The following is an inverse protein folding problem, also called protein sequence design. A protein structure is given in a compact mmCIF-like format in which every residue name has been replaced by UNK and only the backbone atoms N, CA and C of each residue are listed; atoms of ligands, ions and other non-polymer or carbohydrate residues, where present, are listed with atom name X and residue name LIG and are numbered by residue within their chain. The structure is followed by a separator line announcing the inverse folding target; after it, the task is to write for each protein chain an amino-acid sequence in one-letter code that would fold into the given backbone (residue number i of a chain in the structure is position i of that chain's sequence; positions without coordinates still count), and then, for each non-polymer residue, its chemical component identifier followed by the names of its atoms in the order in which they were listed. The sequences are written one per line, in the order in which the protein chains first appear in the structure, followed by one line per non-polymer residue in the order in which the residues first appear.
data_IF_088944362887
#
_entry.id   IF_088944362887
#
_cell.length_a   1.000
_cell.length_b   1.000
_cell.length_c   1.000
_cell.angle_alpha   90.00
_cell.angle_beta   90.00
_cell.angle_gamma   90.00
#
_symmetry.space_group_name_H-M   'P 1'
#
loop_
_entity.id
_entity.type
_entity.pdbx_description
1 polymer ?
#
# COMPACT_ATOMS: atom_id res chain seq x y z
N UNK A 1 5.20 4.67 17.42
CA UNK A 1 5.49 3.63 18.18
C UNK A 1 6.07 3.15 16.92
N UNK A 2 7.06 2.12 16.87
CA UNK A 2 8.03 1.71 16.06
C UNK A 2 7.25 0.20 15.46
N UNK A 3 6.61 -0.28 14.43
CA UNK A 3 5.74 -1.21 14.03
C UNK A 3 7.21 -2.45 13.92
N UNK A 4 6.23 -3.92 14.42
CA UNK A 4 7.09 -5.14 14.62
C UNK A 4 6.01 -5.87 13.34
N UNK A 5 5.30 -5.43 12.62
CA UNK A 5 4.41 -6.11 11.80
C UNK A 5 5.25 -6.80 10.50
N UNK A 6 5.06 -7.85 10.69
CA UNK A 6 5.82 -8.92 9.36
C UNK A 6 4.24 -8.99 8.73
N UNK A 7 4.94 -8.88 7.12
CA UNK A 7 3.96 -8.94 5.59
C UNK A 7 4.29 -9.54 4.92
N UNK A 8 3.75 -10.24 4.32
CA UNK A 8 4.17 -10.87 2.47
C UNK A 8 3.05 -10.05 1.88
N UNK A 9 3.75 -9.52 0.81
CA UNK A 9 2.40 -8.76 -0.59
C UNK A 9 2.52 -9.53 -1.40
N UNK A 10 1.57 -9.59 -2.28
CA UNK A 10 1.31 -9.93 -3.56
C UNK A 10 0.76 -9.13 -4.45
N UNK A 11 1.41 -8.37 -5.56
CA UNK A 11 0.77 -7.21 -6.89
C UNK A 11 0.79 -7.92 -7.99
N UNK A 12 -0.52 -7.59 -8.58
CA UNK A 12 -0.99 -8.24 -9.38
C UNK A 12 -2.06 -6.68 -10.47
N UNK A 13 -2.20 -7.30 -11.22
CA UNK A 13 -2.66 -6.33 -12.01
C UNK A 13 -4.16 -6.56 -12.62
N UNK A 14 -5.09 -5.27 -12.86
CA UNK A 14 -6.66 -5.17 -13.62
C UNK A 14 -6.91 -4.37 -14.45
N UNK A 15 -6.05 -4.26 -16.41
CA UNK A 15 -5.86 -3.66 -16.64
C UNK A 15 -4.86 -2.79 -16.09
N UNK A 16 -5.12 -1.55 -15.96
CA UNK A 16 -4.03 -0.43 -15.34
C UNK A 16 -4.22 -0.25 -13.87
N UNK A 17 -5.43 -0.86 -13.34
CA UNK A 17 -5.60 -0.92 -11.61
C UNK A 17 -4.95 -2.11 -10.87
N UNK A 18 -3.46 -1.26 -9.94
CA UNK A 18 -2.82 -2.42 -9.68
C UNK A 18 -3.73 -2.69 -8.41
N UNK A 19 -3.83 -4.22 -8.15
CA UNK A 19 -4.66 -4.64 -6.49
C UNK A 19 -3.34 -5.52 -5.78
N UNK A 20 -3.41 -4.95 -4.98
CA UNK A 20 -2.30 -5.32 -3.80
C UNK A 20 -2.71 -6.10 -2.93
N UNK A 21 -2.50 -7.95 -2.50
CA UNK A 21 -2.52 -8.09 -1.43
C UNK A 21 -1.79 -8.44 -0.38
N UNK A 22 -2.41 -8.29 0.69
CA UNK A 22 -1.43 -8.06 1.57
C UNK A 22 -2.16 -9.45 3.05
N UNK A 23 -1.00 -9.93 3.38
CA UNK A 23 -1.04 -11.04 4.79
C UNK A 23 -0.01 -10.71 5.71
N UNK A 24 -1.06 -10.43 6.60
CA UNK A 24 -0.51 -10.10 8.14
C UNK A 24 0.47 -11.71 8.54
N UNK A 25 1.31 -11.87 9.06
CA UNK A 25 2.55 -13.04 9.14
C UNK A 25 2.89 -13.09 10.72
N UNK A 26 2.44 -12.17 11.39
CA UNK A 26 2.29 -12.20 12.86
C UNK A 26 0.94 -11.27 13.77
N UNK A 27 0.78 -11.54 14.91
CA UNK A 27 0.06 -10.95 15.96
C UNK A 27 0.87 -9.23 16.13
N UNK A 28 1.67 -8.75 15.68
CA UNK A 28 1.93 -7.22 15.73
C UNK A 28 0.62 -6.32 16.25
N UNK A 29 0.84 -5.32 16.39
CA UNK A 29 0.03 -4.26 16.21
C UNK A 29 0.01 -3.59 14.99
N UNK A 30 -0.44 -3.69 14.15
CA UNK A 30 -0.76 -2.84 12.76
C UNK A 30 -1.94 -2.07 12.44
N UNK A 31 -1.67 -1.38 10.86
CA UNK A 31 -2.87 -0.85 10.56
C UNK A 31 -3.90 -2.24 9.96
N UNK A 32 -3.11 -3.11 9.49
CA UNK A 32 -3.78 -4.45 8.56
C UNK A 32 -4.80 -4.90 9.87
N UNK A 33 -4.01 -5.18 10.99
CA UNK A 33 -4.80 -5.62 12.21
C UNK A 33 -6.40 -5.29 12.61
N UNK A 34 -5.67 -3.67 12.75
CA UNK A 34 -6.77 -3.10 13.55
C UNK A 34 -8.31 -3.32 12.76
N UNK A 35 -7.92 -3.18 11.14
CA UNK A 35 -9.04 -3.63 10.19
C UNK A 35 -9.60 -4.60 10.38
N UNK A 36 -8.69 -5.28 10.27
CA UNK A 36 -9.31 -7.12 10.92
C UNK A 36 -10.17 -7.58 11.85
N UNK A 37 -9.47 -6.59 12.87
CA UNK A 37 -10.25 -6.80 14.17
C UNK A 37 -11.22 -6.02 14.27
N UNK A 38 -11.63 -5.03 13.54
CA UNK A 38 -12.81 -4.01 13.62
C UNK A 38 -14.00 -4.70 12.40
N UNK A 39 -13.59 -5.39 11.14
CA UNK A 39 -13.81 -5.32 10.07
C UNK A 39 -13.92 -6.56 9.55
N UNK A 40 -13.19 -7.59 9.84
CA UNK A 40 -12.73 -8.75 8.94
C UNK A 40 -11.29 -8.79 7.74
N UNK A 41 -11.41 -9.22 7.10
CA UNK A 41 -10.85 -9.35 6.23
C UNK A 41 -11.21 -9.00 4.65
N UNK A 42 -10.67 -8.16 4.28
CA UNK A 42 -11.53 -7.22 2.95
C UNK A 42 -10.60 -6.18 2.42
N UNK A 43 -11.17 -5.55 2.26
CA UNK A 43 -10.77 -3.66 1.26
C UNK A 43 -9.96 -3.56 2.90
N UNK A 44 -8.59 -2.50 2.35
CA UNK A 44 -7.41 -2.21 3.29
C UNK A 44 -7.53 -0.54 2.78
N UNK A 45 -7.41 -0.54 1.82
CA UNK A 45 -6.72 0.68 1.38
C UNK A 45 -7.27 1.27 -0.14
N UNK A 46 -7.01 2.82 -0.50
CA UNK A 46 -6.63 3.20 -1.50
C UNK A 46 -5.61 3.78 -1.85
N UNK A 47 -4.46 3.06 -2.99
CA UNK A 47 -3.20 3.76 -3.15
C UNK A 47 -3.15 4.33 -3.93
N UNK A 48 -2.69 5.54 -3.75
CA UNK A 48 -2.16 6.72 -4.36
C UNK A 48 -0.80 7.33 -4.43
N UNK A 49 -0.60 7.38 -5.37
CA UNK A 49 1.03 7.91 -6.19
C UNK A 49 1.18 9.55 -5.75
N UNK A 50 2.03 10.18 -5.25
CA UNK A 50 2.34 11.73 -4.92
C UNK A 50 3.87 11.60 -5.11
N UNK A 51 4.08 12.71 -6.36
CA UNK A 51 5.41 13.22 -6.02
C UNK A 51 6.07 14.69 -5.09
N UNK A 52 4.62 14.68 -4.13
CA UNK A 52 4.78 15.88 -3.11
C UNK A 52 4.17 15.31 -1.79
N UNK A 53 5.02 14.30 -1.70
CA UNK A 53 4.29 12.86 -0.31
C UNK A 53 4.12 13.73 1.50
N UNK A 54 5.11 14.96 1.54
CA UNK A 54 4.45 15.59 2.81
C UNK A 54 3.82 16.88 2.51
N UNK A 55 3.56 17.37 1.32
CA UNK A 55 2.54 18.46 1.07
C UNK A 55 1.12 17.27 1.19
N UNK A 56 1.24 16.40 0.51
CA UNK A 56 -0.20 15.44 0.36
C UNK A 56 -0.19 14.93 2.25
N UNK A 57 0.44 14.65 2.77
CA UNK A 57 0.40 13.95 3.85
C UNK A 57 -0.68 15.57 4.82
N UNK A 58 0.17 16.42 4.78
CA UNK A 58 -0.70 17.84 5.43
C UNK A 58 -1.37 18.51 5.14
N UNK A 59 -1.90 17.71 3.66
CA UNK A 59 -3.49 18.38 3.10
C UNK A 59 -4.33 17.26 3.97
N UNK A 60 -3.86 16.10 4.17
CA UNK A 60 -5.10 15.31 4.65
C UNK A 60 -5.22 15.38 6.32
N UNK A 61 -3.65 15.63 6.83
CA UNK A 61 -3.92 16.58 8.45
C UNK A 61 -4.78 17.45 8.38
N UNK A 62 -4.82 18.42 7.35
CA UNK A 62 -5.93 19.86 7.83
C UNK A 62 -6.93 19.28 7.43
N UNK A 63 -7.05 18.29 6.59
CA UNK A 63 -8.54 18.36 6.30
C UNK A 63 -9.24 16.69 7.81
N UNK A 64 -8.47 16.71 8.80
CA UNK A 64 -8.63 16.01 10.24
C UNK A 64 -8.27 14.41 10.06
N UNK A 65 -7.68 13.87 9.03
CA UNK A 65 -7.32 12.87 8.88
C UNK A 65 -5.48 12.46 9.28
N UNK A 66 -5.59 12.07 10.27
CA UNK A 66 -4.67 10.98 11.03
C UNK A 66 -3.58 10.40 10.14
N UNK A 67 -2.66 10.78 9.91
CA UNK A 67 -0.91 9.36 9.81
C UNK A 67 -1.10 8.41 11.03
N UNK A 68 -1.86 7.61 9.95
CA UNK A 68 -2.07 6.40 10.70
C UNK A 68 -0.81 5.56 11.25
N UNK A 69 0.13 5.31 10.03
CA UNK A 69 1.11 4.53 9.59
C UNK A 69 2.55 5.24 8.80
N UNK A 70 3.22 4.90 9.04
CA UNK A 70 4.31 5.68 7.90
C UNK A 70 5.56 4.90 7.70
N UNK A 71 6.34 4.45 6.45
CA UNK A 71 7.27 3.51 6.55
C UNK A 71 8.26 4.28 5.35
N UNK A 72 9.67 4.08 5.17
CA UNK A 72 10.27 4.25 3.72
C UNK A 72 10.71 2.42 3.45
N UNK A 73 10.68 2.95 2.10
CA UNK A 73 10.93 1.73 1.17
C UNK A 73 11.59 1.73 1.01
N UNK A 74 12.39 0.57 0.44
CA UNK A 74 13.86 0.08 -0.12
C UNK A 74 13.80 0.55 -1.51
N UNK A 75 12.76 0.87 -2.29
CA UNK A 75 12.82 1.39 -3.65
C UNK A 75 13.48 3.01 -3.34
N UNK A 76 13.74 3.69 -2.07
CA UNK A 76 13.92 5.06 -2.06
C UNK A 76 12.70 5.76 -1.51
N UNK A 77 11.69 5.63 -1.86
CA UNK A 77 10.18 6.52 -1.25
C UNK A 77 9.75 6.05 -0.06
N UNK A 78 8.84 6.44 0.51
CA UNK A 78 7.99 6.43 1.41
C UNK A 78 6.80 6.23 1.65
N UNK A 79 6.25 5.55 2.43
CA UNK A 79 4.78 5.12 1.87
C UNK A 79 3.89 6.27 3.43
N UNK A 80 2.72 6.63 3.19
CA UNK A 80 1.98 6.91 4.41
C UNK A 80 0.66 6.31 4.13
N UNK A 81 -0.39 5.58 5.23
CA UNK A 81 -1.45 5.80 5.62
C UNK A 81 -2.01 6.75 6.32
N UNK A 82 -3.06 7.40 5.51
CA UNK A 82 -4.22 8.13 6.09
C UNK A 82 -5.56 8.02 7.04
N UNK A 83 -5.72 8.06 7.90
CA UNK A 83 -7.13 7.37 8.05
C UNK A 83 -8.46 8.19 7.99
N UNK A 84 -8.52 7.68 6.71
CA UNK A 84 -9.99 8.43 6.18
C UNK A 84 -11.47 7.10 6.10
N UNK A 85 -10.69 6.26 7.34
CA UNK A 85 -11.74 5.22 7.64
C UNK A 85 -13.31 5.83 8.22
N UNK A 86 -13.68 6.80 8.45
CA UNK A 86 -14.60 7.59 9.10
C UNK A 86 -15.21 8.21 8.03
N UNK A 87 -14.98 8.62 6.20
CA UNK A 87 -15.32 8.58 5.19
C UNK A 87 -15.20 7.98 4.23
N UNK A 88 -14.27 7.64 4.28
CA UNK A 88 -14.03 6.11 3.20
C UNK A 88 -13.93 4.72 3.53
N UNK A 89 -14.05 3.82 2.41
CA UNK A 89 -14.04 2.25 3.20
C UNK A 89 -12.57 1.69 3.91
N UNK A 90 -12.20 2.67 3.74
CA UNK A 90 -10.48 2.09 4.12
C UNK A 90 -9.75 3.38 4.09
N UNK A 91 -8.04 3.00 4.40
CA UNK A 91 -7.26 4.11 4.40
C UNK A 91 -6.97 4.59 3.31
N UNK A 92 -6.59 6.09 3.12
CA UNK A 92 -6.00 6.55 2.06
C UNK A 92 -4.30 5.93 1.99
N UNK A 93 -3.65 5.13 1.01
CA UNK A 93 -1.96 5.07 0.88
C UNK A 93 -1.54 6.32 0.08
N UNK A 94 -0.69 7.07 0.61
CA UNK A 94 0.18 8.03 -0.11
C UNK A 94 1.30 7.53 -0.40
N UNK A 95 2.10 6.89 -1.51
CA UNK A 95 3.11 6.37 -2.56
C UNK A 95 3.66 7.60 -2.85
N UNK A 96 5.34 7.86 -2.23
CA UNK A 96 5.99 8.56 -2.73
C UNK A 96 6.76 8.34 -3.75
N UNK A 97 6.43 8.98 -5.02
CA UNK A 97 7.26 8.65 -6.28
C UNK A 97 8.94 9.41 -6.39
N UNK A 98 9.19 8.46 -6.96
CA UNK A 98 11.21 9.02 -7.37
C UNK A 98 11.34 7.21 -7.03
N UNK A 99 13.38 7.92 -6.98
CA UNK A 99 13.89 6.74 -6.56
C UNK A 99 13.81 5.36 -8.03
N UNK A 100 13.52 4.20 -7.74
CA UNK A 100 13.14 2.82 -8.07
C UNK A 100 11.93 2.89 -8.77
N UNK A 101 10.66 3.66 -8.24
CA UNK A 101 9.03 3.51 -8.26
C UNK A 101 8.98 2.80 -9.51
N UNK A 102 9.02 3.97 -10.38
CA UNK A 102 8.84 3.66 -11.44
C UNK A 102 9.12 1.77 -12.34
N UNK A 103 10.41 1.66 -12.47
CA UNK A 103 11.24 0.61 -12.69
C UNK A 103 10.26 -0.69 -11.93
N UNK A 104 10.09 -0.76 -10.37
CA UNK A 104 9.62 -1.65 -9.52
C UNK A 104 8.29 -2.03 -10.17
N UNK A 105 7.16 -0.55 -10.06
CA UNK A 105 6.20 -0.72 -10.60
C UNK A 105 5.40 -1.15 -11.78
N UNK A 106 6.36 -0.67 -13.16
CA UNK A 106 6.52 -0.99 -14.28
C UNK A 106 7.20 -2.33 -14.27
N UNK A 107 7.67 -2.89 -13.59
CA UNK A 107 8.20 -4.60 -14.15
C UNK A 107 6.85 -5.03 -13.42
N UNK A 108 5.95 -5.15 -12.48
CA UNK A 108 5.38 -5.65 -11.90
C UNK A 108 3.46 -5.22 -12.81
N UNK A 109 3.74 -4.52 -13.75
CA UNK A 109 2.82 -4.57 -14.51
C UNK A 109 3.04 -4.87 -16.11
N UNK A 110 4.61 -5.00 -16.43
CA UNK A 110 4.75 -5.73 -17.41
C UNK A 110 4.92 -7.44 -17.41
N UNK A 111 5.00 -7.51 -16.14
CA UNK A 111 4.65 -9.40 -15.64
C UNK A 111 3.25 -9.18 -16.31
N UNK A 112 2.30 -8.42 -15.93
CA UNK A 112 1.38 -8.85 -15.92
C UNK A 112 0.41 -8.76 -17.93
N UNK A 113 0.95 -8.11 -18.32
CA UNK A 113 0.82 -8.24 -19.94
C UNK A 113 0.56 -9.72 -20.27
N UNK A 114 -0.36 -9.85 -21.03
CA UNK A 114 -0.89 -11.08 -22.02
C UNK A 114 -0.59 -12.62 -21.70
N UNK A 115 -0.28 -12.41 -20.08
CA UNK A 115 -0.96 -13.79 -18.91
C UNK A 115 -1.53 -14.38 -19.37
N UNK A 116 -1.33 -15.63 -19.32
CA UNK A 116 -1.98 -16.61 -20.10
C UNK A 116 -2.45 -17.82 -18.52
N UNK A 117 -2.35 -17.03 -17.08
CA UNK A 117 -2.57 -17.96 -16.63
C UNK A 117 -1.76 -18.70 -15.56
N UNK A 118 -0.43 -19.20 -16.53
CA UNK A 118 0.63 -19.97 -15.74
C UNK A 118 1.91 -19.27 -15.23
N UNK A 119 2.25 -19.80 -13.62
CA UNK A 119 3.03 -19.61 -13.34
C UNK A 119 2.64 -18.37 -12.32
N UNK A 120 1.49 -18.18 -12.01
CA UNK A 120 0.91 -17.10 -11.32
C UNK A 120 1.64 -16.44 -10.18
N UNK A 121 2.69 -16.87 -9.41
CA UNK A 121 3.79 -16.60 -8.24
C UNK A 121 4.91 -16.29 -8.93
N UNK A 122 5.44 -15.14 -8.78
CA UNK A 122 6.84 -15.01 -9.25
C UNK A 122 7.76 -13.65 -8.57
N UNK A 123 8.62 -14.14 -8.64
CA UNK A 123 9.70 -13.31 -7.35
C UNK A 123 9.51 -11.77 -8.00
N UNK A 124 9.33 -10.64 -6.88
CA UNK A 124 9.33 -9.46 -6.52
C UNK A 124 11.29 -9.19 -7.39
N UNK A 125 11.63 -9.64 -6.96
CA UNK A 125 13.40 -9.66 -7.15
C UNK A 125 13.91 -10.19 -8.83
#
# INVERSE_FOLDING_TARGET
QPSQADISLAMSFAGHMNIELIQPNNDAASVYREMIERRGYGFHHWGVATWEFDAAVAQYERAGHALAFRLAVPSGGRVGYMDTTGVLPGYTELIELGGAFEEVFGRFYRASLGWDGKNPIRSFI
#
